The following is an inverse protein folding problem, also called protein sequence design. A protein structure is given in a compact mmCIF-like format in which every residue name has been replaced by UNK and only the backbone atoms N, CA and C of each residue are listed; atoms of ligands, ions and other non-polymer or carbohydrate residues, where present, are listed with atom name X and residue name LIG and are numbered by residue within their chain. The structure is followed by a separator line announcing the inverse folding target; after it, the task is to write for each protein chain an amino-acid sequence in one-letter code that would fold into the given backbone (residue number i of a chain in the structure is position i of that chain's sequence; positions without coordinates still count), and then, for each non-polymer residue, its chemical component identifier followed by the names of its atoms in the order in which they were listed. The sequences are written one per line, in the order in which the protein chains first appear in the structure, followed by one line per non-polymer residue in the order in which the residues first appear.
data_IF_332402125292
#
_entry.id   IF_332402125292
#
_cell.length_a   1.000
_cell.length_b   1.000
_cell.length_c   1.000
_cell.angle_alpha   90.00
_cell.angle_beta   90.00
_cell.angle_gamma   90.00
#
_symmetry.space_group_name_H-M   'P 1'
#
loop_
_entity.id
_entity.type
_entity.pdbx_description
1 polymer ?
#
# COMPACT_ATOMS: atom_id res chain seq x y z
N UNK A 1 -57.10 54.01 -58.15
CA UNK A 1 -57.88 55.14 -57.63
C UNK A 1 -56.86 55.04 -56.62
N UNK A 2 -55.87 56.57 -56.50
CA UNK A 2 -54.89 56.87 -55.65
C UNK A 2 -55.78 57.14 -54.17
N UNK A 3 -54.71 57.04 -53.03
CA UNK A 3 -53.32 58.23 -52.98
C UNK A 3 -52.95 57.61 -51.84
N UNK A 4 -51.49 58.32 -51.31
CA UNK A 4 -49.96 58.23 -50.82
C UNK A 4 -50.66 58.84 -49.65
N UNK A 5 -49.59 58.49 -48.27
CA UNK A 5 -48.85 59.25 -47.18
C UNK A 5 -47.64 58.82 -46.76
N UNK A 6 -47.08 59.61 -46.44
CA UNK A 6 -45.70 58.97 -45.72
C UNK A 6 -45.40 59.04 -44.63
N UNK A 7 -43.98 58.48 -43.94
CA UNK A 7 -43.09 58.57 -43.03
C UNK A 7 -42.96 59.52 -41.98
N UNK A 8 -41.97 58.53 -40.70
CA UNK A 8 -41.72 59.80 -40.00
C UNK A 8 -40.80 58.59 -38.70
N UNK A 9 -39.65 58.93 -38.54
CA UNK A 9 -39.25 58.27 -37.38
C UNK A 9 -38.92 58.84 -36.05
N UNK A 10 -38.73 57.96 -34.64
CA UNK A 10 -37.63 58.24 -34.04
C UNK A 10 -37.79 56.87 -32.52
N UNK A 11 -36.18 56.85 -32.32
CA UNK A 11 -36.39 55.72 -31.35
C UNK A 11 -36.05 56.69 -29.84
N UNK A 12 -35.82 56.00 -28.98
CA UNK A 12 -35.27 56.07 -27.52
C UNK A 12 -34.68 55.35 -27.11
N UNK A 13 -33.61 56.01 -26.42
CA UNK A 13 -32.38 55.21 -25.68
C UNK A 13 -33.03 54.75 -24.35
N UNK A 14 -32.08 53.84 -23.84
CA UNK A 14 -31.37 52.89 -22.36
C UNK A 14 -31.84 53.79 -21.23
N UNK A 15 -32.68 53.35 -20.65
CA UNK A 15 -32.84 53.55 -18.82
C UNK A 15 -32.25 52.02 -18.05
N UNK A 16 -31.11 52.36 -17.27
CA UNK A 16 -30.26 51.59 -16.65
C UNK A 16 -31.19 51.42 -15.20
N UNK A 17 -31.55 50.13 -14.94
CA UNK A 17 -32.28 49.47 -13.68
C UNK A 17 -30.62 48.70 -13.13
N UNK A 18 -30.81 49.58 -11.62
CA UNK A 18 -29.78 49.13 -11.03
C UNK A 18 -29.62 47.83 -10.29
N UNK A 19 -28.65 46.99 -10.45
CA UNK A 19 -28.44 45.69 -9.53
C UNK A 19 -28.18 46.02 -8.28
N UNK A 20 -29.42 45.50 -7.50
CA UNK A 20 -28.78 45.24 -5.86
C UNK A 20 -27.76 44.13 -5.60
N UNK A 21 -26.61 44.15 -5.32
CA UNK A 21 -25.33 43.54 -5.27
C UNK A 21 -25.62 42.77 -3.75
N UNK A 22 -26.18 41.31 -3.66
CA UNK A 22 -26.36 40.69 -2.74
C UNK A 22 -24.46 39.83 -2.25
N UNK A 23 -23.92 41.19 -1.09
CA UNK A 23 -22.32 40.98 -0.77
C UNK A 23 -23.39 40.23 0.60
N UNK A 24 -23.34 38.81 0.36
CA UNK A 24 -22.99 37.60 1.36
C UNK A 24 -22.05 37.01 1.53
N UNK A 25 -20.94 37.59 2.29
CA UNK A 25 -19.34 36.92 2.69
C UNK A 25 -19.41 35.55 2.71
N UNK A 26 -18.99 34.42 2.02
CA UNK A 26 -18.36 33.32 1.90
C UNK A 26 -16.90 33.46 2.58
N UNK A 27 -16.24 33.38 3.36
CA UNK A 27 -14.93 33.62 3.57
C UNK A 27 -15.13 31.94 4.07
N UNK A 28 -14.21 31.47 3.46
CA UNK A 28 -14.34 29.66 3.86
C UNK A 28 -13.23 29.84 4.89
N UNK A 29 -13.93 30.35 6.29
CA UNK A 29 -12.65 29.77 7.78
C UNK A 29 -12.27 28.44 7.80
N UNK A 30 -12.07 27.60 7.28
CA UNK A 30 -11.85 26.06 7.61
C UNK A 30 -10.42 26.19 6.54
N UNK A 31 -9.10 26.04 6.92
CA UNK A 31 -7.96 25.47 6.63
C UNK A 31 -8.36 24.09 6.64
N UNK A 32 -8.80 23.26 5.72
CA UNK A 32 -8.70 22.35 5.10
C UNK A 32 -7.20 21.53 5.80
N UNK A 33 -7.43 20.92 7.13
CA UNK A 33 -6.34 20.00 7.56
C UNK A 33 -6.27 19.11 6.30
N UNK A 34 -4.96 19.24 5.67
CA UNK A 34 -4.19 18.03 4.92
C UNK A 34 -5.03 16.78 5.53
N UNK A 35 -6.01 16.11 4.93
CA UNK A 35 -6.08 14.82 5.68
C UNK A 35 -4.32 13.85 5.70
N UNK A 36 -4.03 13.06 6.96
CA UNK A 36 -2.76 12.82 6.76
C UNK A 36 -3.32 11.78 5.54
N UNK A 37 -1.23 11.93 4.83
CA UNK A 37 -1.88 10.81 3.87
C UNK A 37 -2.21 9.24 4.18
N UNK A 38 -2.81 8.97 3.22
CA UNK A 38 -2.89 6.66 4.39
C UNK A 38 -1.58 6.20 3.91
N UNK A 39 -0.53 6.78 4.00
CA UNK A 39 0.68 6.04 3.87
C UNK A 39 1.73 5.87 5.06
N UNK A 40 1.17 4.43 5.83
CA UNK A 40 2.04 4.29 6.69
C UNK A 40 3.52 3.50 6.76
N UNK A 41 3.39 3.16 5.23
CA UNK A 41 5.25 2.46 5.03
C UNK A 41 4.85 2.87 3.63
N UNK A 42 6.42 2.65 3.24
CA UNK A 42 6.74 2.79 1.81
C UNK A 42 7.17 2.08 0.77
N UNK A 43 7.24 0.60 1.55
CA UNK A 43 7.86 -0.58 0.94
C UNK A 43 9.34 -0.67 0.50
N UNK A 44 10.03 0.27 1.27
CA UNK A 44 11.56 0.48 1.58
C UNK A 44 12.04 0.16 2.84
N UNK A 45 12.32 -1.75 2.68
CA UNK A 45 12.86 -2.11 3.99
C UNK A 45 13.81 -2.22 4.29
N UNK A 46 14.34 -1.87 5.37
CA UNK A 46 15.46 -0.96 6.60
C UNK A 46 16.63 -2.04 7.02
N UNK A 47 16.14 -3.35 6.47
CA UNK A 47 16.91 -4.37 6.61
C UNK A 47 16.37 -5.87 7.19
N UNK A 48 16.92 -6.56 7.55
CA UNK A 48 16.34 -7.85 8.00
C UNK A 48 16.20 -8.01 9.95
N UNK A 49 15.75 -8.53 10.75
CA UNK A 49 15.91 -8.34 12.21
C UNK A 49 15.53 -9.96 12.64
N UNK A 50 16.02 -10.21 13.72
CA UNK A 50 16.03 -11.52 13.95
C UNK A 50 14.82 -12.22 15.12
N UNK A 51 14.01 -13.21 14.61
CA UNK A 51 13.05 -13.29 15.99
C UNK A 51 13.47 -14.37 16.61
N UNK A 52 13.79 -13.52 18.21
CA UNK A 52 14.52 -14.03 19.28
C UNK A 52 13.67 -15.13 20.21
N UNK A 53 12.43 -14.75 19.95
CA UNK A 53 11.29 -15.88 20.63
C UNK A 53 10.01 -15.58 20.12
N UNK A 54 9.30 -16.82 20.29
CA UNK A 54 8.03 -17.04 19.70
C UNK A 54 7.13 -17.29 21.20
N UNK A 55 6.34 -16.75 21.76
CA UNK A 55 5.13 -16.86 22.92
C UNK A 55 4.00 -17.25 22.25
N UNK A 56 3.98 -18.51 21.97
CA UNK A 56 2.39 -18.95 21.57
C UNK A 56 0.99 -19.16 22.37
N UNK A 57 0.47 -18.78 22.92
CA UNK A 57 -0.73 -18.88 23.68
C UNK A 57 -2.18 -18.80 22.74
N UNK A 58 -3.17 -19.48 23.62
CA UNK A 58 -4.37 -19.40 22.56
C UNK A 58 -5.01 -18.45 22.03
N UNK A 59 -4.78 -19.03 20.62
CA UNK A 59 -5.36 -17.64 19.70
C UNK A 59 -4.43 -15.97 19.72
N UNK A 60 -3.10 -16.35 20.48
CA UNK A 60 -2.53 -15.28 20.30
C UNK A 60 -0.75 -15.78 20.20
N UNK A 61 -0.02 -14.62 19.69
CA UNK A 61 1.16 -15.11 19.95
C UNK A 61 1.90 -13.60 20.51
N UNK A 62 2.81 -14.14 21.17
CA UNK A 62 4.03 -12.44 21.51
C UNK A 62 4.93 -13.23 20.52
N UNK A 63 5.65 -12.25 19.41
CA UNK A 63 6.67 -12.20 18.92
C UNK A 63 7.50 -10.82 19.50
N UNK A 64 9.19 -11.70 19.64
CA UNK A 64 10.26 -11.19 20.25
C UNK A 64 11.26 -10.93 19.37
N UNK A 65 11.67 -9.55 18.77
CA UNK A 65 12.36 -9.51 17.44
C UNK A 65 13.90 -8.18 17.42
N UNK A 66 14.80 -9.06 17.51
CA UNK A 66 16.04 -8.58 17.67
C UNK A 66 16.46 -7.96 16.41
N UNK A 67 16.37 -6.41 16.39
CA UNK A 67 16.68 -5.59 15.62
C UNK A 67 18.50 -5.04 14.89
N UNK A 68 18.87 -4.89 14.14
CA UNK A 68 20.50 -4.43 13.74
C UNK A 68 20.43 -3.06 14.57
N UNK A 69 21.68 -2.95 15.38
CA UNK A 69 21.65 -2.07 16.12
C UNK A 69 21.47 -0.39 15.75
N UNK A 70 20.90 0.39 16.38
CA UNK A 70 20.60 1.94 15.97
C UNK A 70 19.29 1.93 15.21
N UNK A 71 18.71 1.13 14.62
CA UNK A 71 17.66 0.86 13.84
C UNK A 71 16.27 1.49 14.46
N UNK A 72 16.09 0.84 15.60
CA UNK A 72 14.74 0.90 16.33
C UNK A 72 14.98 2.13 17.64
N UNK A 73 15.95 3.30 17.63
CA UNK A 73 16.89 4.36 18.17
C UNK A 73 14.84 5.03 18.58
N UNK A 74 15.06 5.64 19.64
CA UNK A 74 13.63 6.60 20.38
C UNK A 74 12.31 6.05 19.76
N UNK A 75 12.22 4.39 19.00
CA UNK A 75 11.00 4.11 19.03
C UNK A 75 10.20 3.94 20.36
N UNK A 76 9.06 4.19 20.44
CA UNK A 76 8.31 4.90 21.42
C UNK A 76 6.59 3.06 21.29
N UNK A 77 6.34 3.03 22.78
CA UNK A 77 5.14 2.12 22.66
C UNK A 77 4.29 2.28 22.07
N UNK A 78 3.88 1.55 21.18
CA UNK A 78 2.59 1.97 20.00
C UNK A 78 2.55 2.75 18.67
N UNK A 79 4.28 2.32 18.83
CA UNK A 79 4.68 2.94 17.00
C UNK A 79 4.52 1.70 16.33
N UNK A 80 4.32 1.93 15.05
CA UNK A 80 4.09 1.12 13.98
C UNK A 80 5.09 0.18 13.22
N UNK A 81 5.42 -0.88 13.09
CA UNK A 81 6.54 -1.37 12.51
C UNK A 81 5.93 -2.59 11.65
N UNK A 82 6.13 -2.43 10.84
CA UNK A 82 5.85 -3.63 9.27
C UNK A 82 6.73 -4.52 9.73
N UNK A 83 6.38 -6.04 9.92
CA UNK A 83 6.82 -7.31 9.91
C UNK A 83 6.80 -8.00 8.65
N UNK A 84 7.64 -8.55 7.72
CA UNK A 84 7.03 -8.75 6.92
C UNK A 84 6.48 -8.45 5.95
N UNK A 85 6.36 -6.87 5.97
CA UNK A 85 5.13 -6.05 5.17
C UNK A 85 3.96 -6.08 6.11
N UNK A 86 3.53 -7.07 7.62
CA UNK A 86 2.23 -6.96 8.54
C UNK A 86 2.70 -5.89 9.36
N UNK A 87 2.14 -4.77 9.00
CA UNK A 87 1.57 -3.81 10.14
C UNK A 87 1.60 -4.23 11.60
N UNK A 88 2.67 -4.63 12.44
CA UNK A 88 2.47 -4.22 13.99
C UNK A 88 3.00 -3.11 14.64
N UNK A 89 1.99 -3.47 16.28
CA UNK A 89 2.40 -2.42 17.22
C UNK A 89 3.05 -3.46 18.43
N UNK A 90 4.27 -2.01 18.13
CA UNK A 90 5.35 -2.18 19.68
C UNK A 90 4.77 -2.39 20.69
N UNK A 91 4.17 -3.32 21.29
CA UNK A 91 3.93 -3.47 22.44
C UNK A 91 5.07 -3.47 24.10
N UNK A 92 6.19 -3.46 23.92
CA UNK A 92 7.33 -3.52 24.38
C UNK A 92 8.34 -3.33 23.94
N UNK A 93 9.86 -2.49 24.28
CA UNK A 93 11.10 -2.14 23.78
C UNK A 93 12.13 -2.18 24.52
N UNK A 94 13.04 -2.92 24.71
CA UNK A 94 14.24 -3.11 25.56
C UNK A 94 15.42 -3.39 24.67
N UNK A 95 16.39 -2.66 24.62
CA UNK A 95 17.53 -2.11 23.66
C UNK A 95 17.07 -2.22 22.11
N UNK A 96 17.26 -2.61 21.40
CA UNK A 96 17.43 -3.59 19.96
C UNK A 96 16.08 -4.34 19.90
N UNK A 97 15.56 -5.03 21.14
CA UNK A 97 14.43 -5.93 21.04
C UNK A 97 13.60 -5.50 21.39
N UNK A 98 12.18 -5.65 20.37
CA UNK A 98 10.78 -5.21 20.31
C UNK A 98 10.20 -6.42 20.44
N UNK A 99 9.03 -6.26 21.21
CA UNK A 99 7.48 -7.29 20.98
C UNK A 99 6.45 -6.89 20.39
N UNK A 100 5.87 -7.77 19.87
CA UNK A 100 4.80 -7.72 19.18
C UNK A 100 4.15 -8.56 19.77
N UNK A 101 2.28 -7.91 19.87
CA UNK A 101 1.16 -8.87 20.02
C UNK A 101 0.67 -9.31 18.98
N UNK A 102 0.35 -10.23 18.06
CA UNK A 102 -0.29 -10.62 17.02
C UNK A 102 -1.54 -11.91 17.11
N UNK A 103 -2.53 -11.35 17.05
CA UNK A 103 -3.74 -11.91 16.70
C UNK A 103 -3.81 -13.39 15.86
N UNK A 104 -5.01 -14.11 16.15
CA UNK A 104 -4.54 -15.44 15.37
C UNK A 104 -4.97 -15.10 14.14
N UNK A 105 -6.04 -14.33 14.03
CA UNK A 105 -6.21 -13.96 12.46
C UNK A 105 -5.31 -13.24 11.35
N UNK A 106 -4.46 -12.38 12.17
CA UNK A 106 -3.30 -12.15 11.14
C UNK A 106 -1.94 -13.53 11.32
N UNK A 107 -1.76 -14.42 12.37
CA UNK A 107 -0.99 -15.31 12.03
C UNK A 107 -1.05 -16.28 10.88
N UNK A 108 -3.02 -16.63 10.54
CA UNK A 108 -3.37 -17.37 10.05
C UNK A 108 -3.09 -16.77 8.39
N UNK A 109 -3.21 -15.56 7.92
CA UNK A 109 -3.64 -14.89 7.28
C UNK A 109 -2.00 -14.53 6.76
N UNK A 110 -1.16 -14.67 7.30
CA UNK A 110 0.15 -13.68 6.86
C UNK A 110 1.16 -15.17 6.73
N UNK A 111 2.38 -14.90 6.67
CA UNK A 111 3.87 -15.43 6.73
C UNK A 111 4.31 -15.87 8.56
N UNK A 112 3.57 -14.68 9.48
CA UNK A 112 3.73 -14.78 10.58
C UNK A 112 3.49 -15.47 11.34
N UNK A 113 2.57 -17.06 11.06
CA UNK A 113 2.50 -17.65 11.61
C UNK A 113 3.58 -18.90 11.52
N UNK A 114 4.26 -19.03 10.80
CA UNK A 114 5.28 -20.12 10.39
C UNK A 114 6.61 -19.45 11.01
N UNK A 115 6.79 -18.46 11.40
CA UNK A 115 7.96 -17.96 11.91
C UNK A 115 8.18 -18.81 13.76
N UNK A 116 9.97 -18.74 13.91
CA UNK A 116 10.05 -20.00 15.10
C UNK A 116 11.55 -18.95 15.38
N UNK A 117 12.16 -18.99 16.71
CA UNK A 117 13.52 -18.39 16.81
C UNK A 117 14.30 -18.91 15.67
N UNK A 118 14.98 -17.51 15.67
CA UNK A 118 16.14 -17.63 14.81
C UNK A 118 15.50 -17.60 13.31
N UNK A 119 14.57 -17.25 13.49
CA UNK A 119 13.49 -16.77 11.77
C UNK A 119 14.17 -15.27 11.79
N UNK A 120 14.36 -14.95 10.15
CA UNK A 120 14.63 -13.49 9.12
C UNK A 120 13.50 -13.28 8.89
N UNK A 121 13.00 -11.92 8.98
CA UNK A 121 12.30 -11.07 8.78
C UNK A 121 12.43 -9.61 8.32
N UNK A 122 11.99 -9.24 7.19
CA UNK A 122 12.01 -7.82 6.79
C UNK A 122 11.72 -6.91 7.88
N UNK A 123 12.11 -5.39 8.22
CA UNK A 123 11.43 -4.32 8.79
C UNK A 123 11.47 -3.57 8.24
N UNK A 124 10.43 -2.77 8.38
CA UNK A 124 9.99 -0.95 7.86
C UNK A 124 9.20 -0.51 9.29
N UNK A 125 9.76 0.41 9.65
CA UNK A 125 9.38 2.04 10.96
C UNK A 125 8.10 2.50 9.98
N UNK A 126 7.12 3.00 10.94
CA UNK A 126 6.26 3.96 9.90
C UNK A 126 6.90 4.89 10.06
N UNK A 127 6.71 5.36 8.20
CA UNK A 127 7.23 6.81 7.68
C UNK A 127 6.72 8.06 8.80
N UNK A 128 7.92 8.92 8.57
CA UNK A 128 7.31 10.67 9.36
C UNK A 128 7.16 11.20 8.00
N UNK A 129 6.68 12.16 8.45
CA UNK A 129 6.52 13.36 7.36
C UNK A 129 7.78 14.06 7.00
N UNK A 130 8.07 13.61 5.88
CA UNK A 130 9.11 14.39 5.25
C UNK A 130 10.07 13.10 4.92
N UNK A 131 9.62 12.03 5.51
CA UNK A 131 10.86 10.94 4.94
C UNK A 131 10.87 10.74 3.21
N UNK A 132 12.10 9.74 2.66
CA UNK A 132 11.86 9.95 1.10
C UNK A 132 10.88 8.76 1.23
N UNK A 133 9.84 8.90 -0.18
CA UNK A 133 9.46 7.89 -1.04
C UNK A 133 9.88 7.40 -1.93
N UNK A 134 11.09 6.10 -1.77
CA UNK A 134 11.14 5.46 -2.77
C UNK A 134 10.54 4.35 -3.26
N UNK A 135 9.36 3.73 -2.65
CA UNK A 135 8.90 2.67 -3.14
C UNK A 135 7.19 3.25 -3.73
N UNK A 136 6.56 2.57 -3.04
CA UNK A 136 4.93 2.62 -3.47
C UNK A 136 4.33 2.79 -1.88
N UNK A 137 2.89 3.19 -2.19
CA UNK A 137 2.13 3.09 -0.92
C UNK A 137 2.05 1.82 -0.45
N UNK A 138 2.39 1.39 1.02
CA UNK A 138 2.09 0.19 1.79
C UNK A 138 1.70 0.41 2.86
N UNK A 139 0.18 -0.34 2.75
CA UNK A 139 -0.74 0.14 4.05
C UNK A 139 0.07 -0.73 5.26
N UNK A 140 0.60 -2.29 5.21
CA UNK A 140 1.20 -2.86 6.49
C UNK A 140 -0.11 -4.06 6.13
N UNK A 141 -1.12 -4.24 5.56
CA UNK A 141 -2.30 -5.00 5.29
C UNK A 141 -1.97 -6.06 4.55
N UNK A 142 -1.63 -7.43 4.44
CA UNK A 142 -0.99 -8.26 3.89
C UNK A 142 -2.43 -8.74 3.08
N UNK A 143 -2.37 -8.63 2.16
CA UNK A 143 -4.32 -9.26 1.84
C UNK A 143 -3.82 -10.79 1.21
N UNK A 144 -3.16 -11.22 0.74
CA UNK A 144 -2.82 -13.01 0.79
C UNK A 144 -1.44 -13.59 0.42
N UNK A 145 -1.43 -14.66 1.36
CA UNK A 145 0.22 -15.16 0.81
C UNK A 145 0.29 -15.98 -0.23
N UNK A 146 1.49 -16.14 -0.81
CA UNK A 146 1.43 -16.62 -1.63
C UNK A 146 2.84 -17.61 -1.93
N UNK A 147 3.83 -18.41 -2.53
CA UNK A 147 4.93 -19.42 -2.88
C UNK A 147 5.40 -18.98 -3.83
N UNK A 148 6.89 -19.14 -3.60
CA UNK A 148 7.99 -18.66 -4.46
C UNK A 148 7.90 -20.11 -5.74
N UNK A 149 7.33 -20.06 -6.62
CA UNK A 149 7.52 -21.18 -7.16
C UNK A 149 8.91 -21.44 -8.17
N UNK A 150 9.41 -20.55 -8.57
CA UNK A 150 10.65 -20.63 -9.44
C UNK A 150 11.84 -19.30 -8.88
N UNK A 151 12.74 -19.86 -8.91
CA UNK A 151 14.07 -18.79 -8.88
C UNK A 151 15.10 -19.35 -10.54
N UNK A 152 15.02 -18.28 -10.88
CA UNK A 152 16.50 -17.77 -11.50
C UNK A 152 17.60 -16.99 -11.11
N UNK A 153 18.42 -17.51 -11.14
CA UNK A 153 20.24 -17.02 -10.77
C UNK A 153 20.62 -16.22 -11.91
N UNK A 154 20.84 -14.93 -11.99
CA UNK A 154 21.58 -14.30 -12.93
C UNK A 154 23.01 -13.79 -12.39
N UNK A 155 24.07 -13.50 -13.17
CA UNK A 155 25.36 -12.93 -12.61
C UNK A 155 25.13 -11.51 -11.70
N UNK A 156 23.75 -10.99 -12.16
CA UNK A 156 23.50 -9.35 -11.70
C UNK A 156 22.12 -9.00 -10.99
N UNK A 157 21.84 -10.42 -10.90
CA UNK A 157 19.64 -10.42 -10.73
C UNK A 157 19.28 -11.55 -10.67
N UNK A 158 17.95 -11.61 -9.74
CA UNK A 158 17.64 -13.32 -9.50
C UNK A 158 16.22 -12.47 -9.85
N UNK A 159 15.55 -13.55 -11.28
CA UNK A 159 13.95 -13.56 -11.07
C UNK A 159 13.39 -14.59 -10.82
N UNK A 160 12.47 -13.97 -10.11
CA UNK A 160 11.56 -14.88 -8.77
C UNK A 160 10.09 -14.99 -9.53
N UNK A 161 9.80 -15.94 -9.87
CA UNK A 161 7.89 -16.71 -9.92
C UNK A 161 7.33 -16.80 -8.36
N UNK A 162 6.15 -16.06 -8.74
CA UNK A 162 5.21 -16.16 -6.98
C UNK A 162 3.98 -16.82 -7.54
N UNK A 163 3.73 -17.44 -7.34
CA UNK A 163 2.07 -18.16 -7.03
C UNK A 163 1.28 -18.32 -6.17
N UNK A 164 0.35 -16.78 -6.42
CA UNK A 164 -0.84 -16.99 -5.05
C UNK A 164 -1.60 -18.35 -4.46
N UNK A 165 -1.51 -18.18 -3.42
CA UNK A 165 -2.53 -19.68 -2.71
C UNK A 165 -4.16 -18.93 -3.24
N UNK A 166 -4.27 -17.88 -3.29
CA UNK A 166 -5.86 -17.52 -3.33
C UNK A 166 -5.83 -16.14 -4.41
N UNK A 167 -6.26 -17.08 -5.72
CA UNK A 167 -6.16 -16.57 -6.98
C UNK A 167 -7.15 -15.04 -7.44
N UNK A 168 -7.58 -14.87 -6.51
CA UNK A 168 -8.38 -13.93 -6.64
C UNK A 168 -7.99 -12.46 -6.59
N UNK A 169 -6.55 -12.38 -6.24
CA UNK A 169 -6.06 -11.23 -5.87
C UNK A 169 -5.46 -10.77 -7.26
N UNK A 170 -5.13 -11.87 -8.03
CA UNK A 170 -4.69 -11.72 -9.54
C UNK A 170 -5.02 -10.51 -10.45
N UNK A 171 -6.42 -9.88 -10.34
CA UNK A 171 -7.32 -9.14 -10.85
C UNK A 171 -6.42 -7.61 -10.62
N UNK A 172 -5.80 -7.77 -9.40
CA UNK A 172 -5.25 -6.42 -8.83
C UNK A 172 -3.35 -6.46 -9.24
N UNK A 173 -2.90 -7.38 -10.19
CA UNK A 173 -1.79 -7.52 -10.46
C UNK A 173 -1.37 -7.42 -11.35
N UNK A 174 -0.70 -6.12 -12.30
CA UNK A 174 -1.10 -5.94 -13.01
C UNK A 174 0.54 -5.64 -14.13
N UNK A 175 1.13 -6.34 -15.09
CA UNK A 175 2.24 -6.20 -15.61
C UNK A 175 3.25 -4.52 -15.62
N UNK A 176 4.38 -4.16 -14.97
CA UNK A 176 4.60 -3.04 -14.89
C UNK A 176 3.97 -2.06 -13.64
N UNK A 177 3.06 -2.82 -12.66
CA UNK A 177 2.78 -2.13 -11.87
C UNK A 177 2.96 -2.08 -10.27
N UNK A 178 2.97 -1.80 -9.11
CA UNK A 178 3.33 -2.40 -8.20
C UNK A 178 3.08 -3.10 -7.23
N UNK A 179 3.60 -3.94 -6.32
CA UNK A 179 3.16 -4.67 -5.82
C UNK A 179 4.22 -4.81 -4.18
N UNK A 180 3.70 -5.34 -2.88
CA UNK A 180 4.78 -5.60 -1.60
C UNK A 180 4.65 -6.83 -1.59
N UNK A 181 6.23 -7.44 -1.36
CA UNK A 181 6.17 -8.75 -1.35
C UNK A 181 7.19 -8.88 -0.11
N UNK A 182 6.52 -9.49 1.00
CA UNK A 182 7.07 -9.46 2.72
C UNK A 182 7.27 -7.69 2.84
N UNK A 183 6.25 -7.12 2.48
CA UNK A 183 6.46 -5.70 2.46
C UNK A 183 7.82 -4.76 1.44
N UNK A 184 8.44 -5.26 0.61
CA UNK A 184 9.30 -5.30 -0.58
C UNK A 184 8.28 -4.54 -1.31
N UNK A 185 8.94 -3.52 -1.31
CA UNK A 185 7.64 -2.28 -2.50
C UNK A 185 8.78 -2.76 -4.02
N UNK A 186 8.12 -3.72 -5.01
CA UNK A 186 8.87 -4.13 -6.27
C UNK A 186 7.63 -3.90 -7.44
N UNK A 187 8.47 -3.91 -8.66
CA UNK A 187 8.04 -3.81 -9.94
C UNK A 187 7.53 -4.86 -10.36
N UNK A 188 6.04 -5.14 -10.92
CA UNK A 188 5.31 -6.63 -11.36
C UNK A 188 6.44 -7.17 -12.70
N UNK A 189 6.82 -7.77 -12.88
CA UNK A 189 6.82 -8.06 -14.56
C UNK A 189 5.97 -9.03 -14.91
N UNK A 190 6.43 -10.25 -15.49
CA UNK A 190 5.24 -11.16 -16.11
C UNK A 190 4.14 -11.77 -15.53
N UNK A 191 2.97 -11.48 -15.88
CA UNK A 191 1.62 -12.13 -15.03
C UNK A 191 1.20 -13.16 -15.87
N UNK A 192 0.87 -14.43 -15.42
CA UNK A 192 0.01 -15.50 -15.68
C UNK A 192 -1.11 -15.57 -14.82
N UNK A 193 -2.22 -16.30 -15.14
CA UNK A 193 -3.52 -16.76 -13.98
C UNK A 193 -3.52 -16.74 -12.64
N UNK A 194 -2.38 -17.21 -12.08
CA UNK A 194 -2.00 -17.36 -10.85
C UNK A 194 -0.88 -17.26 -10.14
N UNK A 195 0.27 -16.54 -10.78
CA UNK A 195 1.30 -15.92 -10.55
C UNK A 195 1.95 -14.60 -11.50
N UNK A 196 2.83 -14.61 -10.65
CA UNK A 196 3.71 -13.01 -11.40
C UNK A 196 5.14 -13.25 -11.54
N UNK A 197 5.73 -12.62 -11.32
CA UNK A 197 7.70 -12.48 -11.95
C UNK A 197 7.82 -10.84 -10.81
N UNK A 198 9.00 -11.23 -10.18
CA UNK A 198 9.84 -9.93 -10.03
C UNK A 198 11.08 -9.88 -10.09
N UNK A 199 11.81 -9.21 -10.77
CA UNK A 199 13.37 -8.99 -10.90
C UNK A 199 14.04 -8.66 -9.57
N UNK A 200 14.82 -8.76 -8.61
CA UNK A 200 15.47 -8.49 -7.68
C UNK A 200 17.07 -8.20 -7.78
N UNK A 201 17.44 -6.92 -7.78
CA UNK A 201 18.75 -6.65 -7.82
C UNK A 201 19.30 -6.25 -6.62
N UNK A 202 21.35 -6.34 -7.02
CA UNK A 202 21.69 -7.46 -5.82
C UNK A 202 21.21 -6.53 -4.46
N UNK A 203 21.23 -4.94 -4.44
CA UNK A 203 20.52 -4.12 -3.12
C UNK A 203 19.93 -4.98 -2.43
N UNK A 204 18.72 -5.23 -3.14
CA UNK A 204 17.33 -5.90 -2.41
C UNK A 204 17.54 -7.36 -1.85
N UNK A 205 18.37 -7.88 -3.02
CA UNK A 205 18.95 -9.57 -2.06
C UNK A 205 19.18 -8.96 -0.88
N UNK A 206 20.52 -8.28 -0.90
CA UNK A 206 21.58 -8.33 0.03
C UNK A 206 20.48 -7.92 1.27
N UNK A 207 19.44 -7.04 1.48
CA UNK A 207 18.71 -5.76 2.26
C UNK A 207 17.65 -6.42 2.58
N UNK A 208 17.04 -7.84 2.05
CA UNK A 208 15.99 -8.07 2.21
C UNK A 208 15.70 -10.18 2.55
N UNK A 209 14.96 -10.55 3.32
CA UNK A 209 14.71 -11.18 3.13
C UNK A 209 14.35 -12.32 1.63
N UNK A 210 14.29 -11.83 0.44
CA UNK A 210 14.06 -12.35 -0.82
C UNK A 210 15.30 -12.77 -0.92
N UNK A 211 16.49 -12.32 -0.01
CA UNK A 211 17.54 -12.81 -0.99
C UNK A 211 17.86 -14.34 -0.60
N UNK A 212 17.44 -14.68 0.46
CA UNK A 212 17.41 -15.95 1.42
C UNK A 212 16.46 -16.97 1.17
N UNK A 213 15.74 -16.56 0.86
CA UNK A 213 14.20 -17.25 0.63
C UNK A 213 14.53 -18.39 -0.70
N UNK A 214 14.19 -19.17 -1.23
CA UNK A 214 13.84 -20.19 -2.11
C UNK A 214 12.45 -20.48 -2.74
N UNK A 215 12.56 -21.60 -3.47
CA UNK A 215 11.43 -22.55 -3.76
C UNK A 215 10.98 -22.84 -3.12
N UNK A 216 9.38 -22.55 -2.95
CA UNK A 216 8.49 -23.48 -1.91
C UNK A 216 8.29 -22.30 -0.52
N UNK A 217 8.71 -21.43 -0.64
CA UNK A 217 8.77 -20.57 0.51
C UNK A 217 7.51 -19.75 -0.02
N UNK A 218 7.14 -19.53 1.60
CA UNK A 218 6.19 -18.56 1.62
C UNK A 218 6.40 -17.09 1.97
N UNK A 219 5.70 -16.13 1.00
CA UNK A 219 5.93 -14.88 1.12
C UNK A 219 4.52 -14.26 1.85
N UNK A 220 4.57 -12.84 2.22
CA UNK A 220 3.10 -12.18 1.97
C UNK A 220 2.99 -10.87 1.06
N UNK A 221 1.76 -11.10 0.64
CA UNK A 221 1.05 -10.32 -0.96
C UNK A 221 0.80 -9.10 -0.23
N UNK A 222 0.47 -7.82 -0.30
CA UNK A 222 0.04 -6.96 -0.48
C UNK A 222 -0.26 -5.79 -1.96
N UNK A 223 -1.71 -6.14 -2.83
CA UNK A 223 -1.92 -5.57 -3.42
C UNK A 223 -2.01 -3.78 -3.37
N UNK A 224 -1.68 -3.12 -4.55
CA UNK A 224 -1.52 -1.71 -4.48
C UNK A 224 -2.97 -1.17 -4.42
N UNK A 225 -3.10 -0.51 -2.89
CA UNK A 225 -4.54 -0.15 -2.67
C UNK A 225 -4.90 0.95 -3.54
N UNK A 226 -4.65 1.90 -4.84
CA UNK A 226 -4.67 2.32 -5.51
C UNK A 226 -5.38 1.55 -7.05
N UNK A 227 -4.64 0.62 -7.27
CA UNK A 227 -4.78 -0.19 -8.04
C UNK A 227 -6.37 -1.23 -8.18
N UNK A 228 -6.09 -1.82 -6.38
CA UNK A 228 -7.80 -1.72 -6.61
C UNK A 228 -8.31 -1.28 -6.18
N UNK A 229 -8.80 0.02 -5.55
CA UNK A 229 -9.43 1.26 -5.53
C UNK A 229 -10.37 1.33 -6.80
N UNK A 230 -9.18 1.44 -7.87
CA UNK A 230 -9.68 1.42 -9.49
C UNK A 230 -10.62 0.36 -10.16
N UNK A 231 -10.04 -1.12 -10.31
CA UNK A 231 -10.48 -2.43 -10.52
C UNK A 231 -12.11 -2.59 -9.76
N UNK A 232 -12.00 -2.76 -8.78
CA UNK A 232 -13.15 -2.69 -8.29
C UNK A 232 -14.03 -1.53 -7.94
N UNK A 233 -14.16 -0.31 -8.40
CA UNK A 233 -14.95 0.35 -8.80
C UNK A 233 -15.37 0.12 -10.55
N UNK A 234 -14.33 0.21 -11.00
CA UNK A 234 -14.54 -0.52 -12.92
C UNK A 234 -15.42 -1.37 -12.61
N UNK A 235 -15.45 -2.57 -11.94
CA UNK A 235 -16.14 -3.86 -12.14
C UNK A 235 -17.47 -3.55 -11.63
N UNK A 236 -17.49 -2.52 -10.21
CA UNK A 236 -19.46 -2.57 -9.61
C UNK A 236 -19.60 -1.87 -11.05
N UNK A 237 -19.18 -0.77 -11.14
CA UNK A 237 -19.84 0.08 -12.34
C UNK A 237 -20.25 -0.62 -13.94
N UNK A 238 -19.39 -1.51 -13.89
CA UNK A 238 -19.84 -2.18 -15.62
C UNK A 238 -21.10 -3.50 -14.97
N UNK A 239 -20.94 -3.51 -13.92
CA UNK A 239 -21.60 -4.76 -13.45
C UNK A 239 -23.10 -4.37 -13.14
N UNK A 240 -23.41 -2.92 -12.93
CA UNK A 240 -24.72 -2.17 -12.50
C UNK A 240 -25.25 -1.62 -13.90
N UNK A 241 -24.47 -1.29 -15.39
CA UNK A 241 -25.06 -1.28 -16.38
C UNK A 241 -25.24 -2.55 -17.07
N UNK A 242 -24.77 -3.69 -17.07
CA UNK A 242 -24.87 -4.63 -17.69
C UNK A 242 -26.25 -5.33 -16.83
N UNK A 243 -26.48 -5.11 -15.64
CA UNK A 243 -27.64 -5.27 -14.79
C UNK A 243 -29.18 -4.87 -15.25
N UNK A 244 -29.02 -3.74 -16.07
CA UNK A 244 -29.91 -2.85 -16.42
C UNK A 244 -30.14 -2.67 -18.03
N UNK A 245 -29.66 -4.05 -18.90
CA UNK A 245 -30.06 -3.87 -20.37
C UNK A 245 -30.52 -5.45 -20.32
#
# INVERSE_FOLDING_TARGET
MQTQRCLGSNRPQTGLLQSRSLNSRFQPTHRRRPLPPAMVFTGIVQGMAEVVNVDSKDNFSQLRIAFPPGHVDGIKLGASVAINGTCLTVTQAQGEVLNFDVMMETLRATSLGGLQTGSRVNFERAAKFGDEVGGHNVSGHVHSTARISNVEETPNNRRVTITLEDPKWMKYILPKGYIAVDGTSLTVGEVTSDSFTVYLIPETLRATVLGIKGVGDKVNIEVETQTQAIVDTVERVVAQYLNKA
#
